data_IF_021050417429
#
_entry.id   IF_021050417429
#
_cell.length_a   1.000
_cell.length_b   1.000
_cell.length_c   1.000
_cell.angle_alpha   90.00
_cell.angle_beta   90.00
_cell.angle_gamma   90.00
#
_symmetry.space_group_name_H-M   'P 1'
#
loop_
_entity.id
_entity.type
_entity.pdbx_description
1 polymer ?
#
# COMPACT_ATOMS: atom_id res chain seq x y z
N UNK A 1 -65.39 -22.57 -5.20
CA UNK A 1 -64.01 -23.17 -3.87
C UNK A 1 -62.63 -23.07 -4.57
N UNK A 2 -62.26 -22.99 -6.33
CA UNK A 2 -61.08 -22.51 -6.88
C UNK A 2 -60.87 -21.50 -7.03
N UNK A 3 -61.22 -20.58 -6.28
CA UNK A 3 -60.40 -18.96 -6.69
C UNK A 3 -59.81 -18.64 -5.44
N UNK A 4 -59.90 -19.23 -4.21
CA UNK A 4 -59.68 -19.31 -2.77
C UNK A 4 -58.25 -19.82 -2.05
N UNK A 5 -58.27 -21.17 -3.42
CA UNK A 5 -57.23 -21.54 -3.00
C UNK A 5 -55.67 -21.13 -3.49
N UNK A 6 -56.28 -20.12 -4.84
CA UNK A 6 -55.02 -19.63 -5.66
C UNK A 6 -54.44 -18.51 -4.96
N UNK A 7 -55.05 -17.61 -4.43
CA UNK A 7 -54.84 -16.97 -3.20
C UNK A 7 -54.00 -17.00 -2.38
N UNK A 8 -54.33 -18.06 -2.14
CA UNK A 8 -53.76 -18.74 -0.49
C UNK A 8 -52.24 -19.13 -0.72
N UNK A 9 -51.89 -19.84 -1.77
CA UNK A 9 -50.93 -20.18 -2.49
C UNK A 9 -49.48 -18.94 -2.80
N UNK A 10 -50.39 -18.13 -3.31
CA UNK A 10 -49.82 -16.57 -4.15
C UNK A 10 -49.03 -16.25 -2.51
N UNK A 11 -49.76 -16.09 -1.55
CA UNK A 11 -49.62 -15.83 -0.33
C UNK A 11 -48.36 -15.65 0.16
N UNK A 12 -48.24 -17.41 0.42
CA UNK A 12 -47.37 -18.01 1.26
C UNK A 12 -45.78 -18.07 0.27
N UNK A 13 -45.99 -18.00 -0.79
CA UNK A 13 -44.47 -17.88 -1.69
C UNK A 13 -44.37 -16.43 -1.59
N UNK A 14 -44.80 -15.71 -1.05
CA UNK A 14 -44.09 -14.22 -0.80
C UNK A 14 -43.53 -14.32 0.59
N UNK A 15 -43.93 -15.02 1.17
CA UNK A 15 -43.65 -14.87 2.79
C UNK A 15 -41.85 -15.69 3.36
N UNK A 16 -42.20 -16.58 1.93
CA UNK A 16 -40.64 -17.35 2.19
C UNK A 16 -39.84 -16.81 1.24
N UNK A 17 -40.09 -15.67 0.42
CA UNK A 17 -39.01 -15.06 -0.32
C UNK A 17 -38.60 -13.70 0.51
N UNK A 18 -39.36 -13.03 1.01
CA UNK A 18 -38.76 -12.32 2.30
C UNK A 18 -37.91 -12.81 3.54
N UNK A 19 -38.39 -13.99 3.71
CA UNK A 19 -37.08 -14.56 4.86
C UNK A 19 -35.60 -14.77 4.09
N UNK A 20 -35.75 -14.73 2.59
CA UNK A 20 -34.28 -14.77 2.38
C UNK A 20 -34.15 -13.49 1.74
N UNK A 21 -34.36 -12.29 2.20
CA UNK A 21 -33.95 -11.16 2.17
C UNK A 21 -33.03 -11.12 3.46
N UNK A 22 -32.07 -11.75 3.24
CA UNK A 22 -30.68 -11.78 3.98
C UNK A 22 -30.76 -10.60 4.55
N UNK A 23 -30.57 -10.21 5.77
CA UNK A 23 -29.79 -9.06 6.41
C UNK A 23 -28.95 -8.55 5.58
N UNK A 24 -29.22 -7.32 4.78
CA UNK A 24 -27.76 -6.75 4.06
C UNK A 24 -26.86 -6.33 5.33
N UNK A 25 -25.86 -6.86 5.52
CA UNK A 25 -25.04 -7.15 6.66
C UNK A 25 -23.90 -6.19 5.62
N UNK A 26 -24.13 -5.01 6.13
CA UNK A 26 -23.41 -4.29 5.21
C UNK A 26 -22.11 -4.80 4.86
N UNK A 27 -21.64 -5.16 3.49
CA UNK A 27 -20.44 -6.09 3.51
C UNK A 27 -19.41 -5.57 4.19
N UNK A 28 -18.49 -6.10 4.94
CA UNK A 28 -17.35 -5.28 5.24
C UNK A 28 -15.90 -6.00 4.20
N UNK A 29 -15.18 -4.55 3.56
CA UNK A 29 -14.37 -4.99 1.89
C UNK A 29 -13.71 -4.22 2.55
N UNK A 30 -12.47 -4.23 3.80
CA UNK A 30 -11.42 -3.72 3.63
C UNK A 30 -10.26 -3.47 2.19
N UNK A 31 -9.70 -3.30 2.26
CA UNK A 31 -8.31 -3.36 1.27
C UNK A 31 -6.97 -2.54 1.53
N UNK A 32 -5.97 -3.18 2.08
CA UNK A 32 -4.94 -3.08 2.20
C UNK A 32 -3.54 -2.92 1.31
N UNK A 33 -2.73 -1.34 0.77
CA UNK A 33 -2.03 -1.43 -0.22
C UNK A 33 -0.36 -1.11 0.48
N UNK A 34 0.23 -1.69 0.21
CA UNK A 34 1.88 -1.19 0.67
C UNK A 34 2.49 -0.76 -0.37
N UNK A 35 3.03 0.46 -0.08
CA UNK A 35 3.99 0.84 -1.48
C UNK A 35 5.78 0.92 -0.45
N UNK A 36 6.91 0.95 -1.02
CA UNK A 36 7.98 1.43 -0.11
C UNK A 36 8.88 2.48 -1.17
N UNK A 37 9.19 3.26 -0.19
CA UNK A 37 9.99 5.05 -0.56
C UNK A 37 11.30 4.17 -1.15
N UNK A 38 11.51 2.85 -0.81
CA UNK A 38 13.10 2.21 -1.17
C UNK A 38 12.19 1.12 -2.06
N UNK A 39 13.24 0.67 -3.14
CA UNK A 39 13.03 -0.68 -3.82
C UNK A 39 14.10 -1.51 -3.70
N UNK A 40 15.17 -1.39 -2.84
CA UNK A 40 16.31 -1.84 -2.62
C UNK A 40 16.05 -3.09 -1.77
N UNK A 41 17.20 -4.24 -2.19
CA UNK A 41 17.44 -5.57 -1.02
C UNK A 41 17.75 -4.49 0.41
N UNK A 42 17.68 -5.06 1.52
CA UNK A 42 18.15 -4.29 2.35
C UNK A 42 17.99 -3.03 2.65
N UNK A 43 17.49 -2.51 1.84
CA UNK A 43 17.35 -0.80 1.84
C UNK A 43 16.33 0.01 3.14
N UNK A 44 16.53 1.38 3.39
CA UNK A 44 15.21 1.84 4.52
C UNK A 44 13.93 1.78 3.97
N UNK A 45 13.28 0.68 4.56
CA UNK A 45 12.14 0.84 4.01
C UNK A 45 11.54 1.69 4.33
N UNK A 46 11.03 2.74 3.91
CA UNK A 46 10.24 4.05 3.79
C UNK A 46 8.72 3.29 3.35
N UNK A 47 8.31 2.44 4.79
CA UNK A 47 6.89 1.57 3.81
C UNK A 47 5.59 2.45 4.57
N UNK A 48 4.99 2.48 3.34
CA UNK A 48 3.84 3.10 3.29
C UNK A 48 2.43 2.12 3.15
N UNK A 49 1.67 2.26 4.60
CA UNK A 49 0.39 1.25 4.75
C UNK A 49 -0.63 2.01 5.07
N UNK A 50 -1.36 1.77 3.16
CA UNK A 50 -2.62 2.38 3.23
C UNK A 50 -3.74 1.16 3.50
N UNK A 51 -4.57 1.71 4.54
CA UNK A 51 -5.56 0.86 4.85
C UNK A 51 -7.43 1.57 4.06
N UNK A 52 -8.04 1.06 3.66
CA UNK A 52 -9.22 1.37 2.90
C UNK A 52 -10.40 0.54 3.14
N UNK A 53 -11.74 1.60 3.79
CA UNK A 53 -12.96 0.84 4.10
C UNK A 53 -13.49 1.55 3.58
N UNK A 54 -14.36 0.93 2.57
CA UNK A 54 -15.59 1.82 2.08
C UNK A 54 -16.49 2.37 2.99
N UNK A 55 -16.93 3.57 3.38
CA UNK A 55 -17.84 4.37 3.89
C UNK A 55 -19.04 3.91 4.36
N UNK A 56 -19.88 3.36 3.09
CA UNK A 56 -21.10 2.37 3.49
C UNK A 56 -20.58 1.01 4.46
N UNK A 57 -19.52 0.56 4.35
CA UNK A 57 -19.27 -0.93 4.89
C UNK A 57 -19.04 -0.80 6.92
N UNK A 58 -19.39 -1.57 7.35
CA UNK A 58 -19.20 -1.71 8.89
C UNK A 58 -18.11 -0.85 9.32
N UNK A 59 -17.82 -0.40 10.33
CA UNK A 59 -16.89 0.17 11.13
C UNK A 59 -15.66 -0.36 11.43
N UNK A 60 -14.33 0.03 10.94
CA UNK A 60 -13.35 -0.81 11.51
C UNK A 60 -13.40 -0.99 13.06
N UNK A 61 -13.61 -2.04 13.77
CA UNK A 61 -12.81 -1.78 15.33
C UNK A 61 -11.33 -2.00 15.57
N UNK A 62 -10.97 -3.41 14.95
CA UNK A 62 -9.60 -3.82 15.13
C UNK A 62 -8.80 -4.02 13.48
N UNK A 63 -7.65 -3.73 13.36
CA UNK A 63 -6.72 -4.01 12.18
C UNK A 63 -5.53 -4.68 13.06
N UNK A 64 -5.18 -5.67 12.02
CA UNK A 64 -3.74 -6.06 12.67
C UNK A 64 -3.33 -6.52 11.57
N UNK A 65 -2.09 -6.01 11.04
CA UNK A 65 -0.81 -6.12 10.26
C UNK A 65 0.22 -7.23 10.34
N UNK A 66 0.17 -7.44 9.26
CA UNK A 66 1.49 -9.08 9.38
C UNK A 66 2.47 -8.14 8.35
N UNK A 67 3.67 -7.80 9.09
CA UNK A 67 4.84 -7.57 8.38
C UNK A 67 5.72 -8.64 7.66
N UNK A 68 5.19 -9.19 6.43
CA UNK A 68 6.01 -10.46 5.84
C UNK A 68 7.73 -11.02 6.44
N UNK A 69 7.43 -12.11 6.77
CA UNK A 69 9.14 -12.64 7.31
C UNK A 69 10.20 -11.79 6.14
N UNK A 70 11.53 -12.35 6.95
CA UNK A 70 12.61 -11.47 6.36
C UNK A 70 12.44 -9.47 6.00
N UNK A 71 11.37 -9.23 6.60
CA UNK A 71 11.66 -7.65 7.04
C UNK A 71 12.22 -7.36 8.52
N UNK A 72 13.12 -6.71 8.56
CA UNK A 72 13.45 -6.15 9.91
C UNK A 72 12.40 -4.92 10.23
N UNK A 73 12.47 -5.17 11.99
CA UNK A 73 12.28 -4.23 12.43
C UNK A 73 12.68 -3.25 13.78
N UNK A 74 12.94 -2.29 13.58
CA UNK A 74 13.44 -1.63 14.70
C UNK A 74 12.76 -1.12 15.76
N UNK A 75 13.09 -0.96 16.94
CA UNK A 75 11.90 -1.27 18.04
C UNK A 75 12.60 -0.77 18.98
N UNK A 76 13.82 -0.11 18.57
CA UNK A 76 14.78 0.92 20.12
C UNK A 76 14.92 2.00 19.90
N UNK A 77 13.57 2.36 19.05
CA UNK A 77 13.29 4.66 19.28
C UNK A 77 12.83 4.91 20.77
N UNK A 78 13.66 5.81 21.16
CA UNK A 78 13.12 6.85 22.33
C UNK A 78 11.66 7.47 22.20
N UNK A 79 10.66 7.94 23.38
CA UNK A 79 9.38 8.45 23.17
C UNK A 79 9.91 9.77 22.12
N UNK A 80 8.54 9.77 21.54
CA UNK A 80 8.65 11.08 20.75
C UNK A 80 9.63 11.31 19.29
N UNK A 81 10.13 10.11 19.09
CA UNK A 81 10.99 10.09 17.92
C UNK A 81 10.36 9.61 16.65
N UNK A 82 10.59 10.83 15.65
CA UNK A 82 9.35 10.76 14.21
C UNK A 82 10.30 9.30 13.35
N UNK A 83 8.84 8.74 13.31
CA UNK A 83 8.91 7.20 12.24
C UNK A 83 8.66 7.92 11.06
N UNK A 84 7.64 8.54 10.87
CA UNK A 84 6.85 9.38 9.78
C UNK A 84 5.75 10.32 9.60
N UNK A 85 4.86 9.88 8.66
CA UNK A 85 3.98 10.91 8.84
C UNK A 85 2.24 10.59 8.35
N UNK A 86 1.51 10.32 8.67
CA UNK A 86 -0.05 10.06 8.46
C UNK A 86 -0.89 10.82 8.08
N UNK A 87 -1.73 9.85 7.34
CA UNK A 87 -3.01 10.81 6.53
C UNK A 87 -4.39 9.82 6.64
N UNK A 88 -5.15 10.47 7.08
CA UNK A 88 -6.23 9.55 7.21
C UNK A 88 -7.81 10.38 6.23
N UNK A 89 -8.93 9.95 6.31
CA UNK A 89 -10.04 10.71 6.07
C UNK A 89 -10.75 9.77 6.88
N UNK A 90 -11.40 10.24 7.76
CA UNK A 90 -12.78 10.14 8.15
C UNK A 90 -14.17 10.43 7.79
N UNK A 91 -14.91 9.92 8.23
CA UNK A 91 -16.68 10.43 7.97
C UNK A 91 -17.01 10.58 9.48
N UNK A 92 -17.06 11.92 9.82
CA UNK A 92 -17.06 12.64 10.99
C UNK A 92 -19.06 11.90 10.51
N UNK A 93 -19.70 11.53 11.73
CA UNK A 93 -21.41 10.97 11.82
C UNK A 93 -21.78 12.24 12.28
N UNK A 94 -21.44 12.75 13.06
CA UNK A 94 -22.06 13.88 13.99
C UNK A 94 -21.68 15.04 13.06
N UNK A 95 -21.12 15.59 12.18
CA UNK A 95 -21.33 16.76 11.16
C UNK A 95 -21.53 15.89 9.37
N UNK A 96 -22.09 14.46 9.34
CA UNK A 96 -22.32 14.55 8.18
C UNK A 96 -21.35 14.75 7.01
N UNK A 97 -19.69 14.37 7.48
CA UNK A 97 -18.99 15.49 6.08
C UNK A 97 -17.95 14.20 6.39
N UNK A 98 -17.42 14.05 5.39
CA UNK A 98 -15.66 13.81 5.54
C UNK A 98 -14.72 14.52 5.77
N UNK A 99 -13.92 13.92 6.86
CA UNK A 99 -12.66 15.47 7.08
C UNK A 99 -11.32 14.84 6.96
N UNK A 100 -10.42 15.41 6.16
CA UNK A 100 -8.85 14.90 6.24
C UNK A 100 -8.51 15.55 7.28
N UNK A 101 -7.65 14.10 7.72
CA UNK A 101 -6.62 13.97 9.18
C UNK A 101 -5.29 14.25 9.03
N UNK A 102 -4.33 14.74 9.30
CA UNK A 102 -3.18 14.39 9.22
C UNK A 102 -1.94 14.74 10.05
N UNK A 103 -0.92 14.12 10.31
CA UNK A 103 0.31 14.44 11.19
C UNK A 103 0.82 13.08 10.94
N UNK A 104 2.25 12.87 11.91
CA UNK A 104 3.11 12.28 12.38
C UNK A 104 3.08 11.16 12.91
N UNK A 105 3.67 9.97 12.06
CA UNK A 105 3.96 8.67 13.22
C UNK A 105 5.13 9.07 13.94
N UNK A 106 5.02 8.80 15.21
CA UNK A 106 6.05 8.92 16.23
C UNK A 106 6.14 7.70 17.57
N UNK A 107 7.52 7.70 17.85
CA UNK A 107 6.78 6.37 19.36
C UNK A 107 6.34 7.26 20.39
N UNK A 108 5.62 6.28 20.88
CA UNK A 108 4.99 6.82 22.12
C UNK A 108 5.87 6.16 23.27
N UNK A 109 5.12 6.72 24.28
CA UNK A 109 5.39 6.06 25.74
C UNK A 109 4.85 4.81 26.11
N UNK A 110 4.86 3.62 25.81
CA UNK A 110 4.01 2.67 26.10
C UNK A 110 3.24 3.17 27.39
N UNK A 111 3.68 3.50 28.37
CA UNK A 111 3.03 4.13 29.90
C UNK A 111 1.37 4.75 29.48
N UNK A 112 1.30 5.64 28.64
CA UNK A 112 0.47 6.43 28.01
C UNK A 112 -0.95 5.98 27.34
N UNK A 113 -0.56 4.79 27.24
CA UNK A 113 -1.12 3.88 26.10
C UNK A 113 -1.99 2.58 26.77
N UNK A 114 -1.36 2.21 27.77
CA UNK A 114 -1.47 0.64 28.60
C UNK A 114 -3.15 0.38 28.91
N UNK A 115 -3.90 0.96 29.65
CA UNK A 115 -5.09 0.61 29.39
C UNK A 115 -5.94 0.41 27.95
N UNK A 116 -5.39 1.24 26.76
CA UNK A 116 -5.75 1.17 25.12
C UNK A 116 -5.24 -0.45 24.60
N UNK A 117 -4.12 -0.55 25.24
CA UNK A 117 -3.44 -2.02 24.89
C UNK A 117 -4.42 -3.04 25.45
N UNK A 118 -4.20 -3.03 26.99
CA UNK A 118 -4.95 -3.90 27.53
C UNK A 118 -5.86 -4.09 26.79
N UNK A 119 -7.25 -3.10 26.43
CA UNK A 119 -8.53 -3.16 26.48
C UNK A 119 -8.39 -4.04 24.48
N UNK A 120 -7.28 -3.52 23.74
CA UNK A 120 -7.26 -4.04 22.00
C UNK A 120 -6.71 -4.87 22.16
N UNK A 121 -5.34 -5.84 22.50
CA UNK A 121 -4.55 -6.54 22.38
C UNK A 121 -4.78 -7.69 23.69
N UNK A 122 -5.02 -7.79 24.83
CA UNK A 122 -5.73 -8.33 26.08
C UNK A 122 -3.99 -8.12 26.71
N UNK A 123 -3.31 -7.42 26.51
CA UNK A 123 -2.04 -6.94 27.28
C UNK A 123 -1.37 -5.49 27.40
N UNK A 124 -0.51 -5.13 28.37
CA UNK A 124 -0.06 -3.62 28.27
C UNK A 124 1.23 -3.49 27.80
N UNK A 125 1.68 -4.92 27.87
CA UNK A 125 3.64 -4.63 27.25
C UNK A 125 3.26 -4.89 25.78
N UNK A 126 4.00 -4.25 25.18
CA UNK A 126 4.10 -4.69 23.41
C UNK A 126 5.83 -4.10 23.40
N UNK A 127 6.47 -5.06 22.33
CA UNK A 127 7.97 -4.16 21.97
C UNK A 127 7.79 -2.82 22.13
N UNK A 128 7.25 -2.29 21.13
CA UNK A 128 6.93 -1.11 21.16
C UNK A 128 5.63 -0.52 21.09
N UNK A 129 5.39 0.76 21.21
CA UNK A 129 3.97 1.48 21.24
C UNK A 129 4.29 2.71 19.78
N UNK A 130 3.70 2.74 18.72
CA UNK A 130 3.75 3.78 17.81
C UNK A 130 2.21 5.09 18.55
N UNK A 131 2.28 6.04 17.73
CA UNK A 131 0.74 6.67 18.09
C UNK A 131 1.16 7.87 16.80
N UNK A 132 -0.10 7.31 16.19
CA UNK A 132 -0.74 8.27 15.06
C UNK A 132 -1.29 9.67 15.61
N UNK A 133 -0.15 10.65 15.28
CA UNK A 133 -0.62 11.94 16.03
C UNK A 133 -1.28 12.79 14.56
N UNK A 134 -2.74 12.63 14.80
CA UNK A 134 -3.58 13.25 13.70
C UNK A 134 -3.79 14.73 14.50
N UNK A 135 -4.48 15.10 13.82
CA UNK A 135 -5.43 16.85 13.85
C UNK A 135 -6.50 16.88 12.70
N UNK A 136 -7.66 17.30 13.07
CA UNK A 136 -8.61 17.66 12.76
C UNK A 136 -9.36 18.49 13.10
N UNK A 137 -9.21 19.56 12.24
CA UNK A 137 -10.00 20.69 12.57
C UNK A 137 -9.16 21.42 13.84
N UNK A 138 -8.25 21.39 13.78
CA UNK A 138 -6.99 21.82 15.65
C UNK A 138 -7.65 20.76 16.60
N UNK A 139 -8.17 19.95 16.27
CA UNK A 139 -8.66 19.14 17.65
C UNK A 139 -7.57 18.03 17.69
N UNK A 140 -6.99 17.35 18.45
CA UNK A 140 -5.66 16.17 18.39
C UNK A 140 -6.21 14.65 18.65
N UNK A 141 -5.64 14.19 17.54
CA UNK A 141 -6.26 12.44 17.71
C UNK A 141 -5.06 11.88 17.99
N UNK A 142 -4.92 11.14 18.88
CA UNK A 142 -3.99 10.47 19.14
C UNK A 142 -4.53 8.60 19.36
N UNK A 143 -3.98 8.02 18.10
CA UNK A 143 -4.45 6.56 17.70
C UNK A 143 -3.00 6.14 17.91
N UNK A 144 -3.10 5.05 18.91
CA UNK A 144 -2.20 4.17 19.29
C UNK A 144 -1.86 2.90 18.02
N UNK A 145 -0.68 2.36 18.24
CA UNK A 145 -0.73 1.74 17.07
C UNK A 145 0.74 0.45 18.05
N UNK A 146 0.45 -0.82 18.24
CA UNK A 146 0.93 -1.95 19.12
C UNK A 146 1.66 -2.42 18.64
N UNK A 147 3.13 -2.74 18.81
CA UNK A 147 4.13 -3.53 17.77
C UNK A 147 4.83 -4.42 18.38
N UNK A 148 4.45 -5.40 18.03
CA UNK A 148 5.39 -6.53 18.28
C UNK A 148 6.17 -7.41 17.29
N UNK A 149 7.54 -8.28 18.10
CA UNK A 149 8.03 -8.47 17.04
C UNK A 149 7.17 -10.17 16.84
N UNK A 150 7.53 -10.95 16.26
CA UNK A 150 6.63 -12.84 16.25
C UNK A 150 7.88 -13.18 16.20
N UNK A 151 8.22 -14.26 18.01
CA UNK A 151 8.84 -14.74 18.20
C UNK A 151 8.87 -15.93 17.45
N UNK A 152 10.08 -16.05 16.79
CA UNK A 152 10.54 -17.51 16.28
C UNK A 152 10.17 -18.64 16.04
N UNK A 153 9.28 -19.01 17.80
CA UNK A 153 9.00 -19.81 18.01
C UNK A 153 6.96 -20.09 17.73
N UNK A 154 6.94 -18.56 17.05
CA UNK A 154 5.50 -18.52 16.99
C UNK A 154 4.81 -19.37 15.67
N UNK A 155 4.10 -20.28 15.26
CA UNK A 155 3.69 -20.67 13.75
C UNK A 155 3.49 -19.48 13.46
N UNK A 156 3.31 -18.02 13.82
CA UNK A 156 3.25 -17.07 12.55
C UNK A 156 4.63 -17.05 11.85
N UNK A 157 5.83 -17.24 12.50
CA UNK A 157 7.56 -16.83 12.20
C UNK A 157 7.54 -17.14 11.02
N UNK A 158 6.62 -18.55 10.14
CA UNK A 158 6.87 -18.21 8.88
C UNK A 158 6.14 -17.50 7.60
N UNK A 159 5.17 -16.61 8.34
CA UNK A 159 4.40 -15.59 7.48
C UNK A 159 4.89 -14.54 7.81
N UNK A 160 5.52 -14.31 9.37
CA UNK A 160 5.75 -12.59 9.44
C UNK A 160 6.51 -12.40 10.67
N UNK A 161 7.35 -11.30 10.33
CA UNK A 161 8.69 -11.14 11.29
C UNK A 161 7.96 -10.00 12.37
N UNK A 162 6.80 -9.34 11.87
CA UNK A 162 6.46 -8.34 13.38
C UNK A 162 4.76 -7.99 12.89
N UNK A 163 4.18 -7.70 13.90
CA UNK A 163 2.54 -7.45 13.98
C UNK A 163 2.71 -5.58 14.26
N UNK A 164 1.68 -5.17 13.85
CA UNK A 164 1.12 -3.92 14.17
C UNK A 164 -0.75 -4.22 14.30
N UNK A 165 -0.55 -3.82 15.81
CA UNK A 165 -2.27 -3.96 16.14
C UNK A 165 -3.11 -2.81 16.36
N UNK A 166 -3.46 -2.42 16.04
CA UNK A 166 -4.81 -0.67 16.06
C UNK A 166 -6.00 -1.43 16.03
N UNK A 167 -6.57 -0.34 17.23
CA UNK A 167 -8.15 -0.21 17.24
C UNK A 167 -8.87 0.99 17.23
N UNK A 168 -9.62 0.94 16.72
CA UNK A 168 -10.93 2.07 16.72
C UNK A 168 -11.81 1.99 17.34
N UNK A 169 -11.95 3.46 18.41
CA UNK A 169 -13.28 3.69 19.18
C UNK A 169 -14.20 3.35 18.13
N UNK A 170 -15.81 2.32 18.56
CA UNK A 170 -16.82 2.67 17.75
C UNK A 170 -17.55 3.96 17.57
N UNK A 171 -17.91 4.51 16.14
CA UNK A 171 -18.46 5.43 15.67
C UNK A 171 -19.87 5.56 15.78
N UNK A 172 -20.85 4.71 15.61
CA UNK A 172 -22.34 4.37 15.59
C UNK A 172 -23.17 4.62 17.36
N UNK A 173 -22.17 4.23 18.07
CA UNK A 173 -22.80 4.57 19.39
C UNK A 173 -23.41 6.03 19.90
N UNK A 174 -24.36 5.95 20.46
CA UNK A 174 -25.18 6.77 20.96
C UNK A 174 -23.87 8.22 21.58
N UNK A 175 -24.19 9.58 21.08
CA UNK A 175 -23.53 10.61 21.27
C UNK A 175 -23.38 10.76 23.19
N UNK A 176 -22.16 10.82 23.65
CA UNK A 176 -21.83 10.68 25.03
C UNK A 176 -21.54 9.08 25.82
N UNK A 177 -21.90 8.42 24.80
CA UNK A 177 -21.10 6.90 25.41
C UNK A 177 -19.70 6.65 25.91
N UNK A 178 -19.42 6.42 26.72
CA UNK A 178 -17.90 6.47 27.27
C UNK A 178 -16.89 5.20 25.85
N UNK A 179 -16.21 5.79 25.77
CA UNK A 179 -14.80 5.14 24.29
C UNK A 179 -15.75 5.63 23.24
N UNK A 180 -16.73 5.94 22.80
CA UNK A 180 -17.11 6.85 21.69
C UNK A 180 -15.81 7.29 20.83
N UNK A 181 -15.84 6.91 19.31
CA UNK A 181 -15.23 7.71 18.57
C UNK A 181 -15.42 9.41 19.06
N UNK A 182 -14.13 10.14 18.68
CA UNK A 182 -14.54 11.51 18.68
C UNK A 182 -15.26 11.85 17.38
N UNK A 183 -16.30 12.89 17.51
CA UNK A 183 -17.30 13.33 16.94
C UNK A 183 -17.92 11.83 15.72
N UNK A 184 -17.88 10.62 16.12
CA UNK A 184 -18.73 9.75 15.17
C UNK A 184 -17.70 9.47 14.16
N UNK A 185 -16.22 9.80 14.56
CA UNK A 185 -15.30 9.51 13.23
C UNK A 185 -15.25 8.19 12.93
N UNK A 186 -15.77 7.83 11.25
CA UNK A 186 -15.61 6.52 11.14
C UNK A 186 -14.66 6.48 9.87
N UNK A 187 -13.67 5.69 10.13
CA UNK A 187 -12.48 5.38 8.94
C UNK A 187 -12.98 5.10 7.59
N UNK A 188 -12.48 5.79 6.82
CA UNK A 188 -12.88 5.96 5.16
C UNK A 188 -11.09 5.34 4.30
N UNK A 189 -10.29 6.16 5.19
CA UNK A 189 -8.78 5.31 4.68
C UNK A 189 -8.03 6.32 5.84
N UNK A 190 -7.09 5.17 5.68
CA UNK A 190 -5.96 5.74 6.57
C UNK A 190 -4.41 5.11 5.59
N UNK A 191 -3.25 6.00 5.80
CA UNK A 191 -1.99 5.73 5.25
C UNK A 191 -1.04 6.20 6.44
N UNK A 192 -0.04 5.45 6.51
CA UNK A 192 0.76 5.80 7.09
C UNK A 192 2.37 5.82 6.75
N UNK A 193 3.30 6.09 6.99
CA UNK A 193 4.60 6.11 6.58
C UNK A 193 5.47 5.50 7.36
N UNK A 194 6.29 4.48 7.80
CA UNK A 194 7.03 4.48 8.74
C UNK A 194 8.81 4.32 8.58
N UNK A 195 9.67 4.31 9.36
CA UNK A 195 11.15 4.49 8.56
C UNK A 195 11.86 2.90 9.27
N UNK A 196 10.40 2.68 10.28
CA UNK A 196 11.46 1.55 11.29
C UNK A 196 11.24 0.42 10.64
N UNK A 197 11.37 0.20 9.67
CA UNK A 197 10.83 -0.73 8.65
C UNK A 197 12.19 -1.23 7.87
N UNK A 198 13.03 -1.92 7.96
CA UNK A 198 13.60 -2.39 6.67
C UNK A 198 13.03 -3.03 5.58
N UNK A 199 13.72 -3.01 4.66
CA UNK A 199 13.41 -4.10 3.22
C UNK A 199 14.22 -5.21 3.89
N UNK A 200 13.51 -6.55 3.07
CA UNK A 200 14.40 -8.00 2.96
C UNK A 200 15.41 -7.90 2.18
N UNK A 201 16.95 -8.61 2.77
CA UNK A 201 17.83 -8.79 1.67
C UNK A 201 17.77 -9.73 0.95
N UNK A 202 16.69 -10.28 0.96
CA UNK A 202 16.70 -11.52 -0.29
C UNK A 202 15.48 -11.06 -1.57
N UNK A 203 15.92 -11.69 -2.57
CA UNK A 203 14.84 -11.10 -3.78
C UNK A 203 13.31 -11.62 -3.63
N UNK A 204 12.73 -11.28 -3.78
CA UNK A 204 11.45 -12.33 -3.45
C UNK A 204 9.60 -11.34 -3.91
N UNK A 205 8.70 -11.94 -3.43
CA UNK A 205 7.86 -11.48 -3.80
C UNK A 205 7.37 -11.70 -1.58
N UNK A 206 7.04 -10.69 -1.41
CA UNK A 206 6.66 -10.44 0.31
C UNK A 206 5.38 -10.09 0.19
N UNK A 207 4.34 -10.81 0.45
CA UNK A 207 2.74 -10.49 1.11
C UNK A 207 2.59 -10.01 2.90
N UNK A 208 2.47 -8.75 2.52
CA UNK A 208 1.68 -8.32 3.64
C UNK A 208 0.07 -8.65 3.67
N UNK A 209 -0.35 -8.96 5.39
CA UNK A 209 -1.39 -9.22 5.04
C UNK A 209 -2.10 -8.14 6.61
N UNK A 210 -3.09 -8.10 6.39
CA UNK A 210 -3.78 -7.62 7.39
C UNK A 210 -5.05 -8.31 7.86
N UNK A 211 -5.63 -8.38 9.08
CA UNK A 211 -6.84 -9.28 9.39
C UNK A 211 -7.32 -8.07 9.93
N UNK A 212 -8.89 -8.22 9.74
CA UNK A 212 -9.96 -6.50 9.94
C UNK A 212 -11.45 -7.12 10.72
N UNK A 213 -11.33 -6.70 11.50
CA UNK A 213 -12.64 -6.80 12.64
C UNK A 213 -13.38 -6.00 12.73
N UNK A 214 -15.10 -5.82 11.94
CA UNK A 214 -15.55 -4.69 12.08
C UNK A 214 -16.30 -4.72 13.23
N UNK A 215 -16.89 -3.62 13.40
CA UNK A 215 -17.82 -3.66 14.59
C UNK A 215 -19.44 -4.36 14.17
N UNK A 216 -20.01 -4.99 15.05
CA UNK A 216 -21.49 -4.85 14.92
C UNK A 216 -22.47 -3.29 14.79
N UNK A 217 -23.00 -3.30 13.81
CA UNK A 217 -23.86 -2.13 13.31
C UNK A 217 -24.72 -1.54 14.58
N UNK A 218 -24.36 0.00 15.38
CA UNK A 218 -24.74 0.11 16.05
C UNK A 218 -24.87 0.11 17.37
N UNK A 219 -24.02 -1.05 18.29
CA UNK A 219 -24.13 -1.62 19.44
C UNK A 219 -22.62 -2.02 19.80
N UNK A 220 -21.57 -0.69 18.83
CA UNK A 220 -19.92 -0.78 19.54
C UNK A 220 -19.78 -1.97 19.75
N UNK A 221 -19.66 -3.54 19.86
CA UNK A 221 -19.45 -4.30 19.82
C UNK A 221 -18.47 -4.65 18.39
N UNK A 222 -16.73 -5.35 18.54
CA UNK A 222 -16.89 -6.33 17.97
C UNK A 222 -17.36 -6.98 17.15
N UNK A 223 -17.47 -7.37 15.56
CA UNK A 223 -18.13 -8.19 15.18
C UNK A 223 -16.77 -9.47 15.02
N UNK A 224 -16.57 -10.46 15.78
CA UNK A 224 -15.27 -11.15 15.11
C UNK A 224 -15.66 -12.55 14.33
N UNK A 225 -16.84 -12.46 13.82
CA UNK A 225 -17.16 -13.30 12.91
C UNK A 225 -17.41 -12.74 11.18
N UNK A 226 -17.47 -11.60 11.10
CA UNK A 226 -17.00 -10.77 10.33
C UNK A 226 -15.67 -10.38 9.97
N UNK A 227 -14.40 -10.90 10.73
CA UNK A 227 -13.19 -10.94 10.25
C UNK A 227 -12.68 -11.66 8.83
N UNK A 228 -12.14 -10.51 7.97
CA UNK A 228 -11.87 -11.04 6.91
C UNK A 228 -10.16 -10.29 6.93
N UNK A 229 -9.35 -11.16 6.33
CA UNK A 229 -7.95 -10.84 5.58
C UNK A 229 -8.08 -10.61 4.33
N UNK A 230 -7.09 -9.16 4.34
CA UNK A 230 -6.90 -8.70 3.23
C UNK A 230 -5.48 -8.90 2.70
N UNK A 231 -4.53 -8.42 1.23
CA UNK A 231 -3.19 -8.78 1.40
C UNK A 231 -2.82 -7.58 0.58
N UNK A 232 -1.58 -7.20 0.63
CA UNK A 232 -0.41 -6.66 -0.67
C UNK A 232 0.33 -7.18 -0.95
N UNK A 233 0.87 -7.20 -2.15
CA UNK A 233 2.21 -7.67 -2.43
C UNK A 233 3.00 -7.02 -3.00
N UNK A 234 4.44 -6.76 -2.52
CA UNK A 234 5.62 -6.39 -2.84
C UNK A 234 6.35 -7.11 -3.16
N UNK A 235 6.96 -6.74 -4.41
CA UNK A 235 7.98 -7.61 -4.74
C UNK A 235 9.39 -6.71 -5.17
N UNK A 236 10.65 -7.66 -4.32
CA UNK A 236 11.73 -6.58 -4.17
C UNK A 236 12.47 -7.56 -4.72
N UNK A 237 13.95 -6.91 -5.36
CA UNK A 237 13.84 -5.61 -5.48
C UNK A 237 13.02 -5.06 -6.41
N UNK A 238 12.84 -3.79 -7.21
CA UNK A 238 12.02 -3.46 -7.94
C UNK A 238 12.81 -2.42 -8.95
N UNK A 239 13.52 -2.64 -10.22
CA UNK A 239 14.78 -1.87 -10.50
C UNK A 239 14.44 -1.74 -12.21
N UNK A 240 15.04 -0.96 -12.55
CA UNK A 240 14.99 -0.59 -13.94
C UNK A 240 16.64 -0.26 -14.61
N UNK A 241 16.89 -1.47 -15.87
CA UNK A 241 17.95 -1.07 -16.34
C UNK A 241 17.82 -0.28 -17.47
N UNK A 242 19.27 0.43 -18.07
CA UNK A 242 19.60 0.71 -19.18
C UNK A 242 20.34 1.01 -19.26
N UNK A 243 20.96 0.71 -20.42
CA UNK A 243 22.61 0.47 -21.48
C UNK A 243 22.49 1.42 -22.80
N UNK A 244 23.01 1.76 -22.96
CA UNK A 244 23.27 2.64 -24.21
C UNK A 244 24.49 2.56 -25.08
N UNK A 245 24.35 2.44 -26.30
CA UNK A 245 25.62 2.08 -26.98
C UNK A 245 25.30 3.01 -28.48
N UNK A 246 26.20 3.76 -29.10
CA UNK A 246 26.48 4.66 -30.23
C UNK A 246 26.58 3.66 -31.34
N UNK A 247 25.82 3.33 -32.39
CA UNK A 247 25.80 2.94 -33.82
C UNK A 247 26.40 4.22 -34.64
N UNK A 248 27.54 3.75 -34.82
CA UNK A 248 28.50 4.54 -35.98
C UNK A 248 27.44 4.65 -37.18
N UNK A 249 26.87 5.84 -37.79
CA UNK A 249 26.08 6.19 -38.97
C UNK A 249 27.12 7.77 -39.76
N UNK A 250 28.24 7.79 -39.85
CA UNK A 250 28.95 8.95 -39.63
C UNK A 250 28.57 9.57 -41.15
N UNK A 251 27.98 8.85 -41.98
CA UNK A 251 27.64 9.50 -43.37
C UNK A 251 26.73 10.49 -43.70
N UNK A 252 25.93 10.87 -42.81
CA UNK A 252 24.78 11.72 -42.72
C UNK A 252 24.44 12.69 -41.60
N UNK A 253 25.28 12.94 -40.87
CA UNK A 253 25.19 13.79 -39.42
C UNK A 253 24.61 13.54 -38.55
N UNK A 254 24.15 12.21 -38.59
CA UNK A 254 23.30 11.63 -37.22
C UNK A 254 24.01 10.35 -36.73
N UNK A 255 23.95 9.97 -35.44
CA UNK A 255 24.43 9.28 -34.69
C UNK A 255 23.11 8.26 -34.38
N UNK A 256 23.22 7.07 -34.62
CA UNK A 256 21.66 6.56 -33.52
C UNK A 256 22.37 5.85 -32.52
N UNK A 257 21.43 5.79 -31.34
CA UNK A 257 21.75 5.01 -30.24
C UNK A 257 20.93 4.23 -29.73
N UNK A 258 21.47 2.81 -29.72
CA UNK A 258 20.62 1.70 -29.27
C UNK A 258 20.14 1.43 -27.93
N UNK A 259 19.19 1.34 -27.40
CA UNK A 259 19.32 1.59 -26.07
C UNK A 259 18.39 -0.08 -25.68
N UNK A 260 18.87 -0.25 -24.48
CA UNK A 260 18.81 -1.89 -24.08
C UNK A 260 18.54 -1.72 -22.37
N UNK A 261 17.65 -2.70 -21.89
CA UNK A 261 17.50 -2.44 -20.60
C UNK A 261 15.99 -3.13 -20.08
N UNK A 262 16.32 -3.17 -19.02
CA UNK A 262 14.79 -4.08 -18.72
C UNK A 262 14.11 -3.10 -17.63
N UNK A 263 12.72 -3.84 -17.39
CA UNK A 263 11.55 -2.49 -16.28
C UNK A 263 10.57 -3.97 -15.60
N UNK A 264 10.14 -3.30 -14.73
CA UNK A 264 9.53 -4.46 -13.76
C UNK A 264 7.93 -4.34 -14.80
N UNK A 265 7.92 -5.73 -14.98
CA UNK A 265 6.34 -5.65 -16.06
C UNK A 265 5.10 -5.26 -15.36
N UNK A 266 4.32 -4.90 -16.49
CA UNK A 266 3.15 -3.97 -16.32
C UNK A 266 3.71 -2.38 -16.03
N UNK A 267 4.87 -2.19 -16.03
CA UNK A 267 5.28 -0.51 -15.87
C UNK A 267 4.89 -0.14 -16.87
N UNK A 268 4.87 1.64 -16.70
CA UNK A 268 5.10 2.62 -17.64
C UNK A 268 6.57 3.55 -17.66
N UNK A 269 7.28 2.86 -18.76
CA UNK A 269 8.44 3.54 -18.74
C UNK A 269 8.69 4.46 -19.79
N UNK A 270 9.27 5.43 -19.14
CA UNK A 270 9.70 6.94 -19.74
C UNK A 270 10.69 6.73 -19.54
N UNK A 271 11.64 7.23 -21.24
CA UNK A 271 12.80 6.93 -21.88
C UNK A 271 13.07 8.38 -22.00
N UNK A 272 14.33 8.94 -21.06
CA UNK A 272 14.23 10.41 -21.13
C UNK A 272 15.82 10.56 -21.50
N UNK A 273 16.06 11.71 -22.22
CA UNK A 273 17.35 12.43 -22.82
C UNK A 273 17.66 13.76 -22.93
N UNK A 274 19.21 14.29 -22.32
CA UNK A 274 19.28 15.71 -22.31
C UNK A 274 20.73 16.28 -22.32
N UNK A 275 21.20 17.16 -22.66
CA UNK A 275 22.77 17.66 -22.91
C UNK A 275 23.50 17.54 -21.23
N UNK A 276 22.68 17.52 -20.25
CA UNK A 276 23.20 16.75 -18.91
C UNK A 276 22.31 16.38 -18.40
N UNK A 277 22.89 15.56 -17.05
CA UNK A 277 22.41 14.82 -15.87
C UNK A 277 20.71 15.19 -15.65
N UNK A 278 21.17 16.44 -15.48
CA UNK A 278 19.70 17.11 -14.39
C UNK A 278 18.30 17.72 -15.43
N UNK A 279 19.01 17.77 -16.82
CA UNK A 279 18.13 18.79 -17.69
C UNK A 279 17.98 17.34 -19.05
N UNK A 280 17.55 16.20 -18.39
CA UNK A 280 16.99 15.49 -19.02
C UNK A 280 15.62 15.60 -19.53
N UNK A 281 15.18 15.38 -20.78
CA UNK A 281 12.77 15.37 -21.34
C UNK A 281 12.79 13.50 -21.56
N UNK A 282 11.82 13.43 -21.28
CA UNK A 282 11.02 12.47 -21.79
C UNK A 282 11.17 12.53 -23.22
N UNK A 283 11.79 11.44 -24.20
CA UNK A 283 11.62 11.16 -25.53
C UNK A 283 10.40 10.38 -25.93
N UNK A 284 10.36 9.08 -25.13
CA UNK A 284 9.83 7.97 -25.66
C UNK A 284 9.05 7.56 -24.38
N UNK A 285 7.73 6.78 -24.02
CA UNK A 285 7.20 5.99 -23.59
C UNK A 285 6.89 4.68 -23.73
N UNK A 286 7.38 3.76 -22.71
CA UNK A 286 6.56 2.28 -23.60
C UNK A 286 6.01 1.72 -22.39
N UNK A 287 5.15 1.14 -22.79
CA UNK A 287 3.87 0.06 -21.86
C UNK A 287 3.90 -1.11 -21.95
N UNK A 288 3.74 -1.67 -20.75
CA UNK A 288 3.93 -2.90 -20.29
C UNK A 288 5.51 -3.66 -19.73
N UNK A 289 6.37 -2.71 -19.73
CA UNK A 289 7.72 -2.89 -19.04
C UNK A 289 8.08 -4.28 -19.39
N UNK A 290 9.30 -4.99 -18.98
CA UNK A 290 9.77 -5.91 -19.02
C UNK A 290 11.09 -5.84 -20.14
N UNK A 291 11.57 -5.84 -21.28
CA UNK A 291 12.35 -5.70 -22.31
C UNK A 291 12.34 -4.41 -22.43
N UNK A 292 13.81 -3.64 -22.37
CA UNK A 292 13.73 -2.40 -23.36
C UNK A 292 14.50 -2.60 -24.40
N UNK A 293 13.87 -2.65 -25.34
CA UNK A 293 14.76 -2.17 -26.75
C UNK A 293 14.01 -1.28 -27.69
N UNK A 294 15.02 -0.38 -28.18
CA UNK A 294 14.63 0.75 -28.96
C UNK A 294 16.03 1.53 -29.17
N UNK A 295 15.68 2.58 -30.32
CA UNK A 295 17.08 3.48 -30.81
C UNK A 295 16.89 4.96 -30.61
N UNK A 296 17.12 5.61 -30.93
CA UNK A 296 17.43 7.02 -30.73
C UNK A 296 17.93 7.87 -31.68
N UNK A 297 17.73 8.16 -32.68
CA UNK A 297 18.43 9.36 -33.43
C UNK A 297 18.84 10.83 -33.13
N UNK A 298 20.35 11.03 -33.02
CA UNK A 298 20.54 12.55 -32.47
C UNK A 298 21.54 12.99 -33.63
N UNK A 299 21.08 13.95 -33.61
CA UNK A 299 22.02 15.00 -34.76
C UNK A 299 23.48 15.21 -34.02
N UNK A 300 24.25 14.79 -34.98
CA UNK A 300 25.73 15.26 -34.70
C UNK A 300 26.17 17.23 -34.68
N UNK A 301 26.78 17.37 -33.85
CA UNK A 301 27.53 18.80 -34.04
C UNK A 301 28.87 18.89 -34.96
N UNK A 302 29.35 20.18 -34.45
CA UNK A 302 30.64 20.04 -35.38
C UNK A 302 31.70 20.04 -34.69
N UNK A 303 31.62 19.44 -33.04
CA UNK A 303 31.84 19.18 -31.90
C UNK A 303 31.62 17.70 -31.49
N UNK A 304 32.48 16.50 -31.00
CA UNK A 304 31.50 16.04 -30.06
C UNK A 304 30.50 16.69 -28.76
N UNK A 305 29.77 15.54 -28.43
CA UNK A 305 29.08 16.46 -27.41
C UNK A 305 28.60 14.82 -26.42
N UNK A 306 28.25 15.06 -24.96
CA UNK A 306 27.49 14.11 -24.20
C UNK A 306 26.01 13.97 -24.22
N UNK A 307 26.10 13.24 -24.31
CA UNK A 307 23.98 12.78 -24.16
C UNK A 307 23.95 11.88 -22.80
N UNK A 308 23.05 12.43 -21.83
CA UNK A 308 22.52 11.82 -20.74
C UNK A 308 21.39 11.28 -21.20
N UNK A 309 21.10 10.01 -20.57
CA UNK A 309 19.36 8.97 -20.99
C UNK A 309 19.37 8.71 -19.69
N UNK A 310 18.14 8.27 -19.16
CA UNK A 310 17.66 8.01 -18.06
C UNK A 310 16.34 7.09 -18.22
N UNK A 311 15.96 6.19 -17.98
CA UNK A 311 14.72 5.36 -17.70
C UNK A 311 14.17 5.46 -16.56
N UNK A 312 12.55 5.54 -16.80
CA UNK A 312 12.13 6.03 -15.56
C UNK A 312 10.96 5.03 -15.46
N UNK A 313 10.89 3.99 -14.60
CA UNK A 313 9.07 2.96 -14.85
C UNK A 313 8.35 3.92 -13.60
N UNK A 314 7.49 3.02 -14.19
CA UNK A 314 6.35 3.34 -12.91
C UNK A 314 5.09 2.41 -13.00
N UNK A 315 4.68 1.92 -12.32
CA UNK A 315 3.67 0.82 -11.83
C UNK A 315 2.73 1.66 -11.04
N UNK A 316 1.32 1.73 -11.23
CA UNK A 316 0.02 1.94 -10.34
C UNK A 316 -0.62 0.58 -9.20
N UNK A 317 -0.99 1.21 -8.52
CA UNK A 317 -1.56 0.27 -7.57
C UNK A 317 -2.58 -0.55 -8.27
N UNK A 318 -2.73 -1.76 -8.21
CA UNK A 318 -3.10 -3.02 -8.84
C UNK A 318 -4.07 -3.40 -7.65
N UNK A 319 -5.05 -4.09 -7.49
CA UNK A 319 -6.78 -4.35 -7.46
C UNK A 319 -6.69 -5.74 -7.68
N UNK A 320 -5.93 -6.90 -7.36
CA UNK A 320 -5.85 -8.06 -7.98
C UNK A 320 -7.18 -9.02 -7.46
N UNK A 321 -7.94 -7.87 -6.97
CA UNK A 321 -9.49 -8.88 -5.96
C UNK A 321 -9.30 -10.22 -5.29
N UNK A 322 -10.33 -10.85 -5.25
CA UNK A 322 -10.73 -11.89 -4.59
C UNK A 322 -9.59 -13.14 -5.21
N UNK A 323 -9.31 -13.18 -6.63
CA UNK A 323 -8.36 -14.08 -7.35
C UNK A 323 -7.13 -14.28 -6.84
N UNK A 324 -6.56 -13.00 -6.52
CA UNK A 324 -5.30 -12.50 -5.91
C UNK A 324 -4.96 -12.84 -4.32
N UNK A 325 -6.02 -13.18 -3.70
CA UNK A 325 -6.22 -13.15 -1.82
C UNK A 325 -6.26 -14.45 -1.91
N UNK A 326 -5.18 -15.14 -0.89
CA UNK A 326 -4.72 -16.43 -0.46
C UNK A 326 -4.47 -16.53 0.59
N UNK A 327 -6.30 -16.88 1.64
CA UNK A 327 -6.39 -17.12 2.36
C UNK A 327 -5.40 -17.94 3.69
N UNK A 328 -4.63 -17.18 4.24
CA UNK A 328 -3.48 -17.93 5.59
C UNK A 328 -3.93 -17.64 6.70
N UNK A 329 -4.53 -17.31 7.60
CA UNK A 329 -5.83 -17.31 8.85
C UNK A 329 -6.38 -18.44 8.92
N UNK A 330 -6.00 -19.64 8.45
CA UNK A 330 -6.72 -21.18 9.08
C UNK A 330 -6.14 -21.67 10.07
N UNK A 331 -6.73 -22.84 10.65
CA UNK A 331 -6.24 -23.62 12.05
C UNK A 331 -4.92 -24.56 11.39
N UNK A 332 -4.16 -24.43 12.14
CA UNK A 332 -4.62 -23.91 13.09
C UNK A 332 -3.34 -22.70 13.98
N UNK A 333 -3.21 -21.44 12.54
CA UNK A 333 -2.81 -20.08 12.88
C UNK A 333 -4.26 -19.22 13.33
N UNK A 334 -5.26 -19.41 13.15
CA UNK A 334 -6.65 -18.76 14.04
C UNK A 334 -7.52 -19.99 14.59
N UNK A 335 -8.26 -19.95 15.31
CA UNK A 335 -9.47 -21.20 15.75
C UNK A 335 -10.32 -20.80 14.59
N UNK A 336 -10.58 -20.33 13.96
CA UNK A 336 -11.52 -20.21 12.65
C UNK A 336 -11.04 -19.96 11.11
N UNK A 337 -11.51 -20.34 9.99
CA UNK A 337 -11.01 -19.97 9.01
C UNK A 337 -11.66 -18.24 8.29
N UNK A 338 -10.48 -17.27 8.72
CA UNK A 338 -10.61 -16.26 8.13
C UNK A 338 -10.53 -15.81 7.05
N UNK A 339 -11.67 -15.85 6.17
CA UNK A 339 -11.62 -15.47 4.64
C UNK A 339 -10.70 -14.41 4.00
N UNK A 340 -10.67 -14.34 2.83
CA UNK A 340 -9.21 -13.86 2.00
C UNK A 340 -9.90 -12.96 0.87
N UNK A 341 -10.31 -11.64 1.44
CA UNK A 341 -11.70 -11.01 0.22
C UNK A 341 -10.63 -10.46 -0.87
N UNK A 342 -9.80 -9.79 -0.67
CA UNK A 342 -8.50 -8.85 -1.57
C UNK A 342 -6.96 -8.56 -1.32
N UNK A 343 -6.64 -8.92 -2.38
CA UNK A 343 -5.29 -8.62 -2.54
C UNK A 343 -4.82 -7.36 -3.84
N UNK A 344 -4.07 -6.86 -3.10
CA UNK A 344 -3.53 -5.39 -3.61
C UNK A 344 -1.91 -5.66 -5.12
N UNK A 345 -1.34 -4.83 -5.13
CA UNK A 345 0.16 -4.71 -5.50
C UNK A 345 0.14 -3.08 -5.50
N UNK A 346 0.98 -2.72 -4.29
CA UNK A 346 1.64 -0.97 -4.92
C UNK A 346 2.31 -0.74 -5.83
N UNK A 347 1.97 0.20 -6.30
CA UNK A 347 2.78 0.81 -7.43
C UNK A 347 4.04 1.26 -6.75
N UNK A 348 4.82 1.13 -8.12
CA UNK A 348 6.12 2.13 -7.68
C UNK A 348 6.63 2.83 -8.62
N UNK A 349 8.32 3.90 -8.29
CA UNK A 349 8.60 4.73 -9.09
C UNK A 349 9.91 4.44 -9.03
N UNK A 350 10.37 3.71 -10.42
CA UNK A 350 11.89 3.19 -9.89
C UNK A 350 12.41 3.85 -11.64
N UNK A 351 13.99 4.14 -11.58
CA UNK A 351 14.89 5.25 -12.20
C UNK A 351 16.24 4.39 -12.48
N UNK A 352 16.61 3.98 -13.74
CA UNK A 352 17.72 3.43 -13.81
C UNK A 352 18.73 4.68 -13.20
N UNK A 353 20.12 4.64 -13.24
CA UNK A 353 21.58 5.39 -13.69
C UNK A 353 20.97 5.89 -14.96
N UNK A 354 21.54 7.12 -14.23
CA UNK A 354 21.96 8.00 -15.88
C UNK A 354 22.99 7.36 -16.59
N UNK A 355 22.88 7.02 -18.11
CA UNK A 355 23.69 6.48 -18.73
C UNK A 355 24.21 8.13 -19.86
N UNK A 356 25.73 8.37 -19.11
CA UNK A 356 26.53 8.73 -20.54
C UNK A 356 26.79 9.00 -22.00
N UNK A 357 26.83 9.08 -22.57
CA UNK A 357 27.16 8.33 -24.06
C UNK A 357 27.73 9.89 -24.87
N UNK A 358 28.74 9.37 -25.18
CA UNK A 358 29.48 10.28 -26.09
C UNK A 358 28.93 10.78 -27.52
N UNK A 359 28.27 11.47 -28.19
CA UNK A 359 28.15 11.75 -29.58
C UNK A 359 29.48 12.26 -30.60
N UNK A 360 29.60 11.46 -31.66
CA UNK A 360 30.99 12.05 -32.30
C UNK A 360 30.48 13.41 -33.11
N UNK A 361 31.41 14.16 -33.76
CA UNK A 361 30.90 15.06 -34.45
C UNK A 361 30.82 14.81 -35.63
N UNK A 362 30.50 15.28 -36.43
CA UNK A 362 29.98 15.18 -37.69
C UNK A 362 31.13 15.14 -39.02
N UNK A 363 30.99 14.30 -39.78
CA UNK A 363 32.30 14.10 -40.75
C UNK A 363 32.26 15.86 -41.54
N UNK A 364 33.98 15.86 -41.55
CA UNK A 364 33.47 17.56 -42.18
C UNK A 364 33.05 17.18 -44.17
N UNK A 365 32.51 18.03 -44.26
CA UNK A 365 32.28 17.58 -45.77
C UNK A 365 33.64 18.39 -46.50
N UNK A 366 33.65 16.89 -47.64
CA UNK A 366 34.85 17.29 -48.46
C UNK A 366 34.48 18.35 -49.24
N UNK A 367 35.31 18.89 -49.78
CA UNK A 367 35.16 20.22 -50.71
C UNK A 367 34.65 19.61 -51.60
N UNK A 368 33.80 19.96 -52.60
CA UNK A 368 33.48 19.90 -54.28
C UNK A 368 34.80 19.86 -54.89
N UNK A 369 35.44 19.09 -55.34
CA UNK A 369 36.56 18.92 -56.63
C UNK A 369 36.30 19.58 -57.53
#
# INVERSE_FOLDING_TARGET
MRKTVRTLVVGLTGILALSLAGTALAAYTPKLTITGASQALGGPGGIKVKFQVPQTDDPTAKATFYVPAGYQLSTSGAPATKLGTSAAAVFAIDLGAVVPVTGAVEVANPADFAPQATACTGTATHSQTWVLRLSAAGTPLAVPVFVDLVPAASPLAALASAQLVICLPPPDVPAGTPGRATLGAKLITAEFTTSAITNPAAAGEYRWRATATPYTPGVGTPNAAATVEVQSLVRLPSQVTLRARVRNAPKRGFSLVTLTGTAPTGATVDLLSGGTAAKVKRFRSLAGGGAITTSLTVKQGTRASSLFLLARARTTDQDLGSAGCTATFVPPLSPFPIPCLAATVGGVTVSSPVVKVTIPAAPKKKPKR
#
